data_IF_200374501523
#
_entry.id   IF_200374501523
#
_cell.length_a   1.000
_cell.length_b   1.000
_cell.length_c   1.000
_cell.angle_alpha   90.00
_cell.angle_beta   90.00
_cell.angle_gamma   90.00
#
_symmetry.space_group_name_H-M   'P 1'
#
loop_
_entity.id
_entity.type
_entity.pdbx_description
1 polymer ?
#
# COMPACT_ATOMS: atom_id res chain seq x y z
N UNK A 1 -2.45 -12.25 -20.00
CA UNK A 1 -3.30 -11.58 -18.37
C UNK A 1 -3.60 -10.65 -18.81
N UNK A 2 -4.84 -9.78 -19.19
CA UNK A 2 -4.84 -8.00 -19.06
C UNK A 2 -4.94 -7.52 -17.49
N UNK A 3 -4.42 -7.13 -17.17
CA UNK A 3 -4.52 -6.63 -15.77
C UNK A 3 -5.68 -5.88 -15.44
N UNK A 4 -6.72 -6.23 -14.27
CA UNK A 4 -7.59 -4.85 -14.22
C UNK A 4 -7.21 -3.61 -13.65
N UNK A 5 -7.31 -2.57 -14.48
CA UNK A 5 -6.94 -1.45 -13.77
C UNK A 5 -7.46 -1.24 -12.52
N UNK A 6 -6.65 -0.41 -11.35
CA UNK A 6 -7.12 0.04 -10.15
C UNK A 6 -8.90 0.50 -10.24
N UNK A 7 -9.46 1.18 -11.19
CA UNK A 7 -10.69 1.09 -11.19
C UNK A 7 -11.56 -0.33 -11.15
N UNK A 8 -11.34 -0.99 -11.46
CA UNK A 8 -11.87 -2.39 -11.68
C UNK A 8 -11.89 -3.13 -10.65
N UNK A 9 -10.74 -2.92 -9.95
CA UNK A 9 -10.18 -3.57 -8.56
C UNK A 9 -11.31 -3.45 -7.66
N UNK A 10 -11.66 -1.86 -7.85
CA UNK A 10 -12.32 -0.98 -6.66
C UNK A 10 -14.03 -1.81 -6.65
N UNK A 11 -14.08 -1.66 -7.84
CA UNK A 11 -16.27 -2.32 -8.51
C UNK A 11 -15.74 -3.54 -7.60
N UNK A 12 -14.58 -4.54 -8.40
CA UNK A 12 -15.29 -6.03 -7.45
C UNK A 12 -14.93 -5.93 -6.53
N UNK A 13 -14.14 -5.28 -5.44
CA UNK A 13 -13.97 -5.13 -4.41
C UNK A 13 -15.49 -4.91 -3.13
N UNK A 14 -15.96 -3.67 -3.88
CA UNK A 14 -17.26 -3.10 -3.64
C UNK A 14 -18.69 -4.18 -3.99
N UNK A 15 -18.53 -5.36 -4.74
CA UNK A 15 -19.13 -5.64 -5.06
C UNK A 15 -18.94 -7.17 -4.39
N UNK A 16 -17.86 -7.74 -3.95
CA UNK A 16 -18.24 -8.74 -3.39
C UNK A 16 -17.62 -8.11 -1.86
N UNK A 17 -18.43 -6.81 -1.25
CA UNK A 17 -18.08 -6.20 -0.19
C UNK A 17 -16.99 -7.00 0.91
N UNK A 18 -15.88 -6.28 0.24
CA UNK A 18 -14.53 -6.82 0.79
C UNK A 18 -14.54 -5.06 1.20
N UNK A 19 -14.46 -5.38 3.17
CA UNK A 19 -14.09 -3.97 3.95
C UNK A 19 -12.65 -4.12 3.58
N UNK A 20 -12.76 -2.52 3.13
CA UNK A 20 -11.11 -1.48 3.54
C UNK A 20 -10.47 -1.17 4.59
N UNK A 21 -9.38 -1.80 4.31
CA UNK A 21 -8.22 -1.72 5.80
C UNK A 21 -8.41 -1.21 6.96
N UNK A 22 -8.97 0.17 7.10
CA UNK A 22 -9.34 0.83 8.12
C UNK A 22 -11.07 0.55 8.99
N UNK A 23 -11.90 -0.20 8.03
CA UNK A 23 -13.22 -0.68 8.25
C UNK A 23 -12.50 -2.15 8.82
N UNK A 24 -12.02 -2.91 8.28
CA UNK A 24 -10.86 -4.25 8.88
C UNK A 24 -10.99 -4.29 10.49
N UNK A 25 -9.75 -2.88 10.23
CA UNK A 25 -9.45 -3.16 11.81
C UNK A 25 -10.48 -2.06 12.86
N UNK A 26 -11.15 -2.05 12.54
CA UNK A 26 -12.54 -1.18 13.40
C UNK A 26 -12.93 -2.76 13.39
N UNK A 27 -13.34 -3.17 12.85
CA UNK A 27 -14.47 -4.70 13.29
C UNK A 27 -13.20 -5.78 13.86
N UNK A 28 -11.93 -5.40 14.06
CA UNK A 28 -11.33 -6.34 15.16
C UNK A 28 -10.83 -5.11 15.97
N UNK A 29 -11.63 -4.43 16.45
CA UNK A 29 -11.27 -2.94 17.92
C UNK A 29 -9.65 -2.51 17.73
N UNK A 30 -9.39 -2.89 16.37
CA UNK A 30 -7.81 -2.03 16.50
C UNK A 30 -8.36 -0.45 15.97
N UNK A 31 -7.61 0.59 16.81
CA UNK A 31 -7.71 2.28 16.58
C UNK A 31 -7.37 2.71 15.29
N UNK A 32 -8.01 3.32 14.73
CA UNK A 32 -8.09 3.89 13.62
C UNK A 32 -8.01 5.43 13.50
N UNK A 33 -6.91 6.08 12.38
CA UNK A 33 -7.36 7.47 12.63
C UNK A 33 -8.16 8.30 11.84
N UNK A 34 -8.43 7.59 10.96
CA UNK A 34 -9.68 7.77 10.37
C UNK A 34 -11.07 7.52 10.16
N UNK A 35 -12.46 7.14 10.84
CA UNK A 35 -13.46 6.49 10.72
C UNK A 35 -13.88 6.99 9.58
N UNK A 36 -14.55 5.73 8.57
CA UNK A 36 -15.18 5.66 6.94
C UNK A 36 -16.57 5.61 7.79
N UNK A 37 -17.56 6.00 6.90
CA UNK A 37 -18.84 5.01 6.85
C UNK A 37 -18.98 4.40 5.87
N UNK A 38 -18.35 4.09 4.86
CA UNK A 38 -18.50 3.48 3.94
C UNK A 38 -17.59 2.87 4.21
N UNK A 39 -17.92 1.59 4.58
CA UNK A 39 -16.42 0.33 4.95
C UNK A 39 -16.26 -0.65 3.59
N UNK A 40 -16.88 -0.41 2.81
CA UNK A 40 -16.58 -1.29 1.56
C UNK A 40 -15.99 -0.45 0.36
N UNK A 41 -16.09 0.99 0.47
CA UNK A 41 -15.63 2.39 -0.53
C UNK A 41 -14.09 2.29 -0.76
N UNK A 42 -13.77 1.52 -1.85
CA UNK A 42 -12.08 1.60 -1.70
C UNK A 42 -11.34 2.60 -2.85
N UNK A 43 -11.11 2.99 -2.23
CA UNK A 43 -10.27 4.31 -3.19
C UNK A 43 -9.37 3.85 -4.00
N UNK A 44 -9.18 3.91 -5.13
CA UNK A 44 -8.60 3.76 -6.10
C UNK A 44 -7.11 4.05 -5.64
N UNK A 45 -6.49 5.19 -4.90
CA UNK A 45 -5.17 5.86 -4.58
C UNK A 45 -4.86 4.79 -3.80
N UNK A 46 -5.95 4.06 -2.56
CA UNK A 46 -5.86 3.39 -1.49
C UNK A 46 -5.24 1.86 -2.68
N UNK A 47 -5.60 1.88 -3.13
CA UNK A 47 -5.60 0.23 -4.56
C UNK A 47 -4.01 0.25 -5.26
N UNK A 48 -3.96 1.08 -5.67
CA UNK A 48 -2.91 1.72 -5.87
C UNK A 48 -1.24 1.59 -5.26
N UNK A 49 -1.58 2.16 -4.20
CA UNK A 49 -0.79 1.93 -3.34
C UNK A 49 -0.40 0.88 -2.31
N UNK A 50 -1.17 -0.16 -2.33
CA UNK A 50 -1.00 -1.19 -1.76
C UNK A 50 -0.36 -1.97 -3.19
N UNK A 51 -0.61 -1.82 -3.72
CA UNK A 51 -0.27 -2.99 -5.46
C UNK A 51 1.09 -2.03 -5.44
N UNK A 52 1.66 -1.36 -5.34
CA UNK A 52 3.18 -0.29 -4.78
C UNK A 52 4.11 -1.41 -3.99
N UNK A 53 3.49 -1.87 -2.70
CA UNK A 53 4.02 -1.95 -1.67
C UNK A 53 4.72 -3.07 -2.16
N UNK A 54 6.28 -2.77 -2.15
CA UNK A 54 7.54 -3.54 -1.90
C UNK A 54 7.84 -4.90 -1.03
N UNK A 55 6.69 -4.61 0.16
CA UNK A 55 6.75 -5.51 1.38
C UNK A 55 5.78 -7.08 0.94
N UNK A 56 5.15 -6.62 -0.06
CA UNK A 56 4.66 -7.84 -0.79
C UNK A 56 5.98 -9.14 -1.34
N UNK A 57 6.47 -9.06 -1.83
CA UNK A 57 8.06 -9.57 -2.58
C UNK A 57 9.20 -9.33 -1.37
N UNK A 58 8.63 -9.46 0.03
CA UNK A 58 9.87 -9.56 1.33
C UNK A 58 10.52 -8.74 1.55
N UNK A 59 10.33 -7.04 0.67
CA UNK A 59 11.39 -6.31 1.30
C UNK A 59 10.74 -5.25 1.40
N UNK A 60 11.76 -4.59 2.95
CA UNK A 60 11.27 -3.63 3.95
C UNK A 60 11.59 -2.21 3.40
N UNK A 61 11.11 -0.84 3.45
CA UNK A 61 11.03 -0.14 3.14
C UNK A 61 11.27 0.80 4.38
N UNK A 62 12.95 1.15 4.95
CA UNK A 62 12.43 1.83 6.06
C UNK A 62 12.70 3.29 5.98
N UNK A 63 13.24 4.18 7.11
CA UNK A 63 13.35 5.94 6.78
C UNK A 63 12.22 6.57 5.96
N UNK A 64 11.19 5.93 6.18
CA UNK A 64 9.84 6.73 5.18
C UNK A 64 9.64 8.12 5.59
N UNK A 65 9.80 9.07 6.73
CA UNK A 65 10.05 10.18 7.46
C UNK A 65 11.30 10.45 7.76
N UNK A 66 11.53 11.32 8.24
CA UNK A 66 12.19 12.37 8.84
C UNK A 66 12.05 13.91 9.72
N UNK A 67 12.47 14.51 10.61
CA UNK A 67 11.83 15.89 11.14
C UNK A 67 12.79 16.86 10.02
N UNK A 68 11.81 17.64 9.76
CA UNK A 68 12.11 19.11 8.98
C UNK A 68 13.35 19.44 9.41
N UNK A 69 14.22 19.36 10.86
CA UNK A 69 14.75 19.78 11.76
C UNK A 69 14.83 19.39 12.82
N UNK A 70 16.55 20.02 13.30
CA UNK A 70 16.85 19.19 14.59
C UNK A 70 15.85 19.64 15.53
N UNK A 71 15.32 20.93 15.63
CA UNK A 71 14.59 21.52 16.62
C UNK A 71 12.95 21.16 16.42
N UNK A 72 12.23 20.73 14.86
CA UNK A 72 11.14 20.78 14.61
C UNK A 72 10.12 19.20 15.25
N UNK A 73 9.04 19.07 15.55
CA UNK A 73 8.44 18.04 15.73
C UNK A 73 7.66 17.32 14.86
N UNK A 74 7.66 18.55 13.43
CA UNK A 74 7.29 18.42 12.04
C UNK A 74 7.89 17.21 11.66
N UNK A 75 7.25 15.90 11.08
CA UNK A 75 7.81 15.19 10.32
C UNK A 75 7.49 15.20 8.76
N UNK A 76 8.21 15.49 7.98
CA UNK A 76 8.47 15.11 6.43
C UNK A 76 8.62 14.28 5.90
N UNK A 77 8.13 13.63 4.45
CA UNK A 77 8.63 12.33 3.89
C UNK A 77 10.07 12.88 3.23
N UNK A 78 10.78 10.98 3.73
CA UNK A 78 11.81 11.28 2.85
C UNK A 78 12.36 11.27 1.46
N UNK A 79 12.95 11.96 1.15
CA UNK A 79 13.37 11.41 -0.51
C UNK A 79 13.75 9.96 -0.87
N UNK A 80 13.31 9.11 -1.76
CA UNK A 80 13.45 7.72 -1.84
C UNK A 80 14.26 7.49 -2.06
N UNK A 81 15.64 7.98 -2.71
CA UNK A 81 16.88 8.03 -2.57
C UNK A 81 17.38 7.66 -1.57
N UNK A 82 17.13 8.61 -0.29
CA UNK A 82 17.51 8.50 1.19
C UNK A 82 16.43 7.20 1.91
N UNK A 83 15.90 6.57 1.17
CA UNK A 83 14.99 5.19 2.07
C UNK A 83 15.88 4.38 1.79
N UNK A 84 16.25 3.31 2.87
CA UNK A 84 16.75 1.60 3.04
C UNK A 84 15.63 0.56 2.69
N UNK A 85 16.05 0.15 1.82
CA UNK A 85 15.58 -1.29 1.20
C UNK A 85 16.07 -2.32 1.56
N UNK A 86 15.79 -3.10 2.53
CA UNK A 86 16.48 -4.15 3.06
C UNK A 86 15.27 -5.32 2.15
N UNK A 87 16.29 -6.10 1.19
CA UNK A 87 15.79 -7.34 0.46
C UNK A 87 15.76 -8.72 1.95
N UNK A 88 14.50 -9.65 1.38
CA UNK A 88 14.22 -10.54 1.88
C UNK A 88 14.37 -10.46 3.64
N UNK A 89 13.76 -9.51 3.74
CA UNK A 89 13.62 -8.90 4.98
C UNK A 89 12.61 -10.13 6.14
N UNK A 90 11.63 -10.70 5.15
CA UNK A 90 10.37 -11.97 5.65
C UNK A 90 9.81 -12.39 4.71
N UNK A 91 9.75 -13.62 4.78
CA UNK A 91 9.03 -14.28 3.85
C UNK A 91 7.92 -13.61 2.60
N UNK A 92 8.00 -13.74 1.16
CA UNK A 92 7.46 -12.76 0.43
C UNK A 92 5.68 -13.27 0.16
N UNK A 93 4.91 -12.93 0.39
CA UNK A 93 3.53 -12.97 -0.13
C UNK A 93 3.33 -13.45 -1.57
N UNK A 94 3.75 -12.65 -2.39
CA UNK A 94 3.85 -12.73 -3.57
C UNK A 94 4.91 -13.12 -4.35
N UNK A 95 5.46 -13.98 -5.27
CA UNK A 95 6.35 -14.02 -6.16
C UNK A 95 6.87 -12.69 -6.84
N UNK A 96 8.19 -13.01 -6.73
CA UNK A 96 8.55 -11.08 -7.40
C UNK A 96 9.33 -11.33 -8.95
N UNK A 97 8.88 -12.30 -9.48
CA UNK A 97 8.79 -12.61 -11.26
C UNK A 97 7.40 -12.43 -11.62
N UNK A 98 6.01 -12.85 -11.04
CA UNK A 98 5.08 -11.82 -11.08
C UNK A 98 4.74 -10.87 -10.33
N UNK A 99 5.23 -10.51 -9.53
CA UNK A 99 5.08 -8.74 -9.35
C UNK A 99 5.58 -7.82 -10.37
N UNK A 100 6.57 -8.13 -11.08
CA UNK A 100 8.00 -7.14 -12.02
C UNK A 100 6.76 -7.17 -13.22
N UNK A 101 5.85 -8.30 -13.67
CA UNK A 101 5.22 -8.41 -14.82
C UNK A 101 3.87 -7.21 -14.68
N UNK A 102 3.54 -6.83 -13.33
CA UNK A 102 2.63 -5.38 -13.51
C UNK A 102 2.92 -4.05 -13.71
N UNK A 103 4.58 -3.95 -13.53
CA UNK A 103 5.06 -3.12 -13.63
C UNK A 103 5.17 -2.42 -15.61
N UNK A 104 5.35 -3.70 -15.94
CA UNK A 104 5.85 -3.54 -17.40
C UNK A 104 4.65 -3.20 -17.80
N UNK A 105 3.31 -3.65 -17.65
CA UNK A 105 2.17 -3.16 -18.17
C UNK A 105 1.47 -1.90 -18.04
N UNK A 106 2.30 -0.99 -17.54
CA UNK A 106 1.92 0.33 -17.18
C UNK A 106 3.13 1.38 -17.95
N UNK A 107 3.91 0.65 -19.21
CA UNK A 107 4.70 1.43 -19.67
C UNK A 107 4.82 1.42 -21.10
N UNK A 108 3.61 0.74 -21.21
CA UNK A 108 2.83 0.79 -23.05
C UNK A 108 1.67 1.27 -23.50
#
# INVERSE_FOLDING_TARGET
MQGKGVSAIATALWEDKVHTPSAYKMSKGIGVAKKSEYPYNWETSMIASILENVAYIGVTESFKSTRLGFKSRKRIPTAKDRRTYIENAHTPIIDRGLWAMRITSTES
#
